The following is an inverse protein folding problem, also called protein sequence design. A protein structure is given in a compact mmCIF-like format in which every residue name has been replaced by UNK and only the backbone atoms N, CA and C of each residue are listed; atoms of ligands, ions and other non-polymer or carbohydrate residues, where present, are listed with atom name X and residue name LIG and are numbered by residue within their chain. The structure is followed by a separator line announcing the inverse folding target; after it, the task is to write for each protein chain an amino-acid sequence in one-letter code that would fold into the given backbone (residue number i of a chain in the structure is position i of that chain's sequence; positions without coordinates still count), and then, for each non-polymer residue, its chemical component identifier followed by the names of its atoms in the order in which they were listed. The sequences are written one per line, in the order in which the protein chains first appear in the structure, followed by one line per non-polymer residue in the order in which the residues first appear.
data_IF_266150765929
#
_entry.id   IF_266150765929
#
_cell.length_a   1.000
_cell.length_b   1.000
_cell.length_c   1.000
_cell.angle_alpha   90.00
_cell.angle_beta   90.00
_cell.angle_gamma   90.00
#
_symmetry.space_group_name_H-M   'P 1'
#
loop_
_entity.id
_entity.type
_entity.pdbx_description
1 polymer ?
#
# COMPACT_ATOMS: atom_id res chain seq x y z
N UNK A 1 55.77 21.15 -48.19
CA UNK A 1 55.39 21.50 -46.40
C UNK A 1 53.83 20.93 -46.14
N UNK A 2 54.03 19.27 -46.43
CA UNK A 2 54.15 18.47 -45.13
C UNK A 2 52.93 18.63 -44.29
N UNK A 3 52.53 17.18 -44.06
CA UNK A 3 51.91 16.20 -43.00
C UNK A 3 50.44 16.63 -42.51
N UNK A 4 49.85 15.50 -42.88
CA UNK A 4 49.02 14.81 -42.06
C UNK A 4 48.57 15.45 -40.67
N UNK A 5 47.38 15.03 -39.93
CA UNK A 5 47.22 14.96 -38.70
C UNK A 5 46.01 14.36 -38.16
N UNK A 6 45.15 13.55 -38.28
CA UNK A 6 43.66 12.82 -37.67
C UNK A 6 43.56 13.47 -35.97
N UNK A 7 43.44 14.54 -35.44
CA UNK A 7 42.39 14.06 -34.07
C UNK A 7 40.68 14.15 -33.92
N UNK A 8 40.44 13.11 -33.88
CA UNK A 8 39.00 12.72 -33.47
C UNK A 8 39.00 12.93 -31.77
N UNK A 9 38.08 13.59 -31.29
CA UNK A 9 37.59 13.63 -29.91
C UNK A 9 35.80 13.90 -29.97
N UNK A 10 34.73 12.64 -30.53
CA UNK A 10 34.12 12.15 -28.82
C UNK A 10 33.94 13.09 -27.48
N UNK A 11 32.97 13.31 -27.98
CA UNK A 11 32.62 14.02 -26.52
C UNK A 11 31.87 13.05 -25.72
N UNK A 12 31.71 13.42 -24.44
CA UNK A 12 31.70 12.75 -23.33
C UNK A 12 30.34 13.72 -22.64
N UNK A 13 29.05 13.66 -23.22
CA UNK A 13 28.33 14.50 -22.66
C UNK A 13 27.82 13.50 -21.24
N UNK A 14 28.04 14.32 -19.69
CA UNK A 14 27.79 13.96 -18.81
C UNK A 14 26.23 13.40 -18.59
N UNK A 15 26.33 12.18 -18.79
CA UNK A 15 25.21 11.09 -18.20
C UNK A 15 24.98 11.50 -17.13
N UNK A 16 24.54 12.88 -16.32
CA UNK A 16 23.90 12.97 -15.25
C UNK A 16 22.45 12.01 -14.97
N UNK A 17 22.23 10.79 -14.42
CA UNK A 17 21.39 10.57 -14.42
C UNK A 17 20.47 11.33 -13.31
N UNK A 18 19.51 12.05 -13.82
CA UNK A 18 18.36 12.78 -12.85
C UNK A 18 18.07 11.77 -11.71
N UNK A 19 18.42 11.90 -10.87
CA UNK A 19 18.15 10.98 -9.53
C UNK A 19 17.13 11.31 -8.55
N UNK A 20 15.68 10.70 -9.75
CA UNK A 20 14.72 11.01 -9.21
C UNK A 20 14.65 11.08 -7.42
N UNK A 21 13.92 12.15 -6.97
CA UNK A 21 13.93 12.33 -5.45
C UNK A 21 12.32 11.96 -4.66
N UNK A 22 12.81 10.85 -4.14
CA UNK A 22 11.61 9.57 -4.22
C UNK A 22 11.52 9.54 -2.36
N UNK A 23 10.76 10.05 -1.97
CA UNK A 23 10.20 10.37 -0.36
C UNK A 23 8.97 9.39 0.10
N UNK A 24 9.10 8.82 0.94
CA UNK A 24 8.00 7.93 1.49
C UNK A 24 8.15 8.16 3.40
N UNK A 25 6.89 9.23 3.23
CA UNK A 25 6.73 9.46 4.61
C UNK A 25 5.35 8.14 5.03
N UNK A 26 6.27 7.53 6.23
CA UNK A 26 5.85 6.51 6.68
C UNK A 26 6.09 6.05 8.23
N UNK A 27 4.90 5.06 8.29
CA UNK A 27 4.89 4.12 10.12
C UNK A 27 5.13 3.00 9.99
N UNK A 28 6.17 2.58 10.47
CA UNK A 28 6.29 1.47 10.42
C UNK A 28 5.33 0.13 10.87
N UNK A 29 4.20 0.35 11.83
CA UNK A 29 3.01 -0.27 11.87
C UNK A 29 1.86 0.34 11.59
N UNK A 30 2.09 1.05 10.55
CA UNK A 30 0.93 1.22 8.99
C UNK A 30 0.11 0.25 8.56
N UNK A 31 -0.21 -0.63 8.12
CA UNK A 31 -0.70 -1.23 6.76
C UNK A 31 -0.69 -0.48 5.82
N UNK A 32 -1.12 0.53 5.53
CA UNK A 32 -1.26 1.56 4.55
C UNK A 32 0.25 2.00 3.84
N UNK A 33 1.58 2.12 4.69
CA UNK A 33 2.41 2.23 4.92
C UNK A 33 3.17 1.07 4.12
N UNK A 34 2.87 0.00 4.91
CA UNK A 34 3.33 -1.42 4.59
C UNK A 34 3.00 -1.49 2.87
N UNK A 35 1.84 -1.46 2.39
CA UNK A 35 1.80 -1.55 1.25
C UNK A 35 2.42 -1.03 0.21
N UNK A 36 2.96 -0.02 0.62
CA UNK A 36 3.96 1.04 -0.58
C UNK A 36 5.13 0.74 -0.40
N UNK A 37 5.38 0.72 0.94
CA UNK A 37 7.05 -0.14 1.31
C UNK A 37 6.96 -1.33 -0.03
N UNK A 38 6.10 -2.21 0.38
CA UNK A 38 6.53 -3.39 -0.22
C UNK A 38 6.68 -3.28 -1.81
N UNK A 39 5.68 -2.49 -1.86
CA UNK A 39 5.60 -2.40 -3.54
C UNK A 39 7.04 -2.20 -3.81
N UNK A 40 7.43 -0.69 -3.79
CA UNK A 40 8.68 -0.18 -3.86
C UNK A 40 10.00 -1.14 -3.75
N UNK A 41 9.99 -1.99 -2.40
CA UNK A 41 10.94 -3.37 -2.54
C UNK A 41 10.36 -3.91 -3.57
N UNK A 42 9.31 -5.13 -4.11
CA UNK A 42 8.92 -5.89 -4.73
C UNK A 42 9.87 -4.96 -6.26
N UNK A 43 9.24 -3.94 -6.45
CA UNK A 43 10.05 -3.17 -7.97
C UNK A 43 11.53 -2.96 -7.80
N UNK A 44 11.82 -3.05 -6.30
CA UNK A 44 13.74 -2.78 -6.61
C UNK A 44 13.63 -1.09 -6.28
N UNK A 45 12.72 0.09 -6.21
CA UNK A 45 13.01 1.10 -6.61
C UNK A 45 13.29 1.39 -5.26
N UNK A 46 15.02 2.51 -5.25
CA UNK A 46 15.17 3.05 -4.10
C UNK A 46 14.53 4.21 -3.82
N UNK A 47 14.52 4.16 -2.25
CA UNK A 47 13.88 5.86 -1.84
C UNK A 47 14.21 6.11 -0.76
N UNK A 48 14.00 7.45 -0.15
CA UNK A 48 14.01 8.37 1.51
C UNK A 48 13.00 7.74 2.24
N UNK A 49 13.58 6.89 3.23
CA UNK A 49 12.37 6.61 3.92
C UNK A 49 12.44 7.79 5.34
N UNK A 50 11.26 8.53 5.26
CA UNK A 50 10.97 9.42 5.94
C UNK A 50 10.32 8.95 7.10
N UNK A 51 10.28 8.74 8.83
CA UNK A 51 9.58 8.13 9.43
C UNK A 51 8.69 9.53 10.24
N UNK A 52 7.29 9.23 10.43
CA UNK A 52 5.98 9.91 10.96
C UNK A 52 5.88 9.35 12.20
N UNK A 53 6.05 9.80 13.73
CA UNK A 53 5.42 8.91 14.74
C UNK A 53 4.72 9.14 15.03
N UNK A 54 3.56 8.45 14.70
CA UNK A 54 1.84 8.60 14.87
C UNK A 54 1.78 8.66 16.41
N UNK A 55 2.35 7.91 17.50
CA UNK A 55 2.25 8.46 18.49
C UNK A 55 2.48 9.51 19.27
N UNK A 56 3.63 10.04 18.66
CA UNK A 56 3.54 12.03 19.23
C UNK A 56 2.68 12.70 18.98
N UNK A 57 2.04 11.82 17.60
CA UNK A 57 0.92 13.05 16.83
C UNK A 57 1.75 13.59 15.41
N UNK A 58 2.65 13.53 15.18
CA UNK A 58 3.80 14.39 13.95
C UNK A 58 2.77 14.46 12.68
N UNK A 59 1.99 13.33 12.66
CA UNK A 59 0.83 13.86 11.51
C UNK A 59 0.39 15.18 11.69
N UNK A 60 0.24 15.44 12.86
CA UNK A 60 -0.37 16.95 12.85
C UNK A 60 0.33 18.08 12.85
N UNK A 61 1.66 17.80 12.35
CA UNK A 61 2.51 18.84 12.35
C UNK A 61 1.91 19.70 11.22
N UNK A 62 2.13 21.29 11.11
CA UNK A 62 2.16 22.22 9.89
C UNK A 62 2.72 21.34 8.60
N UNK A 63 3.99 20.52 9.57
CA UNK A 63 5.07 20.21 7.87
C UNK A 63 4.06 19.28 7.17
N UNK A 64 3.67 18.35 8.43
CA UNK A 64 3.19 16.86 7.38
C UNK A 64 1.79 17.58 6.48
N UNK A 65 0.92 18.31 7.34
CA UNK A 65 -0.34 18.57 6.93
C UNK A 65 -0.88 19.61 5.71
N UNK A 66 0.62 19.91 5.19
CA UNK A 66 1.13 20.77 3.52
C UNK A 66 1.47 19.34 3.07
N UNK A 67 1.47 18.54 3.18
CA UNK A 67 1.71 17.22 2.66
C UNK A 67 0.33 16.32 2.24
N UNK A 68 -0.15 16.52 3.47
CA UNK A 68 -1.57 15.30 3.44
C UNK A 68 -2.57 16.10 4.06
N UNK A 69 -3.60 16.71 4.17
CA UNK A 69 -4.68 17.99 5.02
C UNK A 69 -5.36 16.84 5.74
N UNK A 70 -5.47 15.32 5.09
CA UNK A 70 -6.13 14.34 6.50
C UNK A 70 -5.41 13.77 7.22
N UNK A 71 -3.75 13.87 7.60
CA UNK A 71 -3.16 13.85 8.55
C UNK A 71 -2.76 11.92 8.68
N UNK A 72 -3.24 11.58 7.63
CA UNK A 72 -2.59 10.20 7.14
C UNK A 72 -1.27 9.48 6.18
N UNK A 73 -1.20 8.66 6.91
CA UNK A 73 0.50 7.79 6.17
C UNK A 73 -0.64 7.09 5.49
N UNK A 74 0.29 6.25 4.71
CA UNK A 74 1.68 7.18 3.67
C UNK A 74 2.00 8.20 2.93
N UNK A 75 2.37 8.84 2.36
CA UNK A 75 2.11 10.06 1.73
C UNK A 75 3.66 9.81 0.78
N UNK A 76 3.65 9.78 -0.28
CA UNK A 76 4.89 9.56 -1.03
C UNK A 76 5.23 10.89 -2.39
N UNK A 77 6.56 11.63 -1.69
CA UNK A 77 7.07 12.46 -2.78
C UNK A 77 8.11 12.00 -3.53
N UNK A 78 7.54 12.35 -5.06
CA UNK A 78 7.64 11.66 -6.20
C UNK A 78 8.26 13.16 -7.09
N UNK A 79 9.64 13.51 -7.00
CA UNK A 79 10.33 15.25 -7.49
C UNK A 79 8.96 15.99 -6.75
N UNK A 80 7.88 16.88 -7.80
CA UNK A 80 7.23 17.55 -7.38
C UNK A 80 6.09 16.93 -7.48
N UNK A 81 5.30 15.70 -7.44
CA UNK A 81 4.08 15.27 -7.36
C UNK A 81 4.48 14.98 -5.92
N UNK A 82 3.02 14.99 -5.05
CA UNK A 82 2.94 14.77 -3.90
C UNK A 82 1.65 14.02 -3.90
N UNK A 83 1.85 12.41 -3.66
CA UNK A 83 0.18 11.69 -3.76
C UNK A 83 0.44 11.23 -2.29
N UNK A 84 -1.08 11.17 -1.56
CA UNK A 84 -1.47 10.82 -0.42
C UNK A 84 -2.48 9.62 -0.77
N UNK A 85 -2.77 8.70 0.21
CA UNK A 85 -3.51 7.37 -0.57
C UNK A 85 -2.67 6.43 -0.63
N UNK A 86 -3.16 5.21 -0.40
CA UNK A 86 -1.99 3.71 -0.56
C UNK A 86 -2.21 2.91 -2.12
N UNK A 87 -3.61 3.62 -2.03
CA UNK A 87 -4.36 3.06 -3.49
C UNK A 87 -3.71 3.98 -4.59
N UNK A 88 -3.90 5.08 -4.49
CA UNK A 88 -3.45 6.36 -5.83
C UNK A 88 -1.91 6.01 -5.64
N UNK A 89 -1.19 6.20 -4.70
CA UNK A 89 0.44 5.69 -4.82
C UNK A 89 0.69 4.28 -5.49
N UNK A 90 0.05 3.65 -5.19
CA UNK A 90 0.52 2.36 -5.66
C UNK A 90 0.20 2.64 -7.08
N UNK A 91 -1.24 2.75 -8.18
CA UNK A 91 -1.28 3.14 -9.22
C UNK A 91 -0.32 3.85 -9.86
N UNK A 92 0.15 5.60 -8.95
CA UNK A 92 1.32 6.44 -9.58
C UNK A 92 3.10 5.32 -9.83
N UNK A 93 2.97 4.56 -8.63
CA UNK A 93 4.28 3.55 -9.17
C UNK A 93 3.61 2.63 -10.61
N UNK A 94 2.48 2.26 -10.61
CA UNK A 94 2.82 1.34 -11.77
C UNK A 94 2.86 1.98 -12.83
N UNK A 95 2.48 3.24 -13.19
CA UNK A 95 2.21 4.01 -14.04
C UNK A 95 3.94 4.79 -14.24
N UNK A 96 4.48 4.96 -13.49
CA UNK A 96 5.69 5.73 -13.36
C UNK A 96 7.11 5.02 -13.60
N UNK A 97 6.64 3.93 -12.80
CA UNK A 97 8.13 2.82 -12.35
C UNK A 97 7.55 1.34 -13.67
N UNK A 98 7.67 1.47 -15.02
CA UNK A 98 7.08 0.38 -15.50
C UNK A 98 7.79 -1.25 -15.37
N UNK A 99 8.74 -0.71 -15.28
CA UNK A 99 9.62 -2.57 -14.54
C UNK A 99 9.06 -3.09 -13.59
N UNK A 100 8.59 -4.05 -13.88
CA UNK A 100 8.78 -5.39 -12.19
C UNK A 100 7.03 -4.80 -12.63
N UNK A 101 6.08 -4.86 -13.46
CA UNK A 101 4.64 -4.47 -12.87
C UNK A 101 4.03 -4.93 -12.16
N UNK A 102 3.54 -4.63 -11.00
CA UNK A 102 2.80 -5.39 -9.70
C UNK A 102 1.13 -5.46 -10.52
N UNK A 103 0.94 -5.28 -11.61
CA UNK A 103 -0.43 -5.51 -12.34
C UNK A 103 -0.41 -6.00 -13.22
N UNK A 104 -1.26 -7.67 -13.82
CA UNK A 104 -1.52 -8.38 -14.57
C UNK A 104 -1.22 -7.63 -15.92
N UNK A 105 -1.21 -7.74 -17.04
CA UNK A 105 -1.11 -7.07 -18.65
C UNK A 105 -2.64 -7.49 -19.07
N UNK A 106 -3.33 -8.75 -18.67
CA UNK A 106 -4.69 -9.39 -18.64
C UNK A 106 -5.98 -8.54 -18.25
N UNK A 107 -6.57 -8.11 -18.81
CA UNK A 107 -7.70 -6.99 -18.71
C UNK A 107 -8.62 -7.67 -17.44
N UNK A 108 -8.72 -9.13 -17.71
CA UNK A 108 -9.81 -9.64 -16.60
C UNK A 108 -8.58 -10.25 -15.07
N UNK A 109 -7.92 -10.10 -15.11
CA UNK A 109 -6.69 -10.57 -14.26
C UNK A 109 -6.81 -9.21 -13.30
N UNK A 110 -6.36 -8.35 -14.19
CA UNK A 110 -6.45 -6.79 -13.78
C UNK A 110 -7.66 -6.11 -12.57
N UNK A 111 -8.38 -6.30 -13.42
CA UNK A 111 -9.68 -5.86 -12.61
C UNK A 111 -10.19 -6.99 -11.87
N UNK A 112 -9.79 -8.00 -11.34
CA UNK A 112 -9.61 -8.96 -10.37
C UNK A 112 -9.04 -8.34 -8.94
N UNK A 113 -7.41 -7.85 -9.47
CA UNK A 113 -6.02 -7.05 -8.73
C UNK A 113 -6.86 -6.02 -8.16
N UNK A 114 -7.38 -4.74 -8.78
CA UNK A 114 -7.71 -3.93 -8.26
C UNK A 114 -9.04 -4.22 -7.59
N UNK A 115 -9.99 -4.85 -7.78
CA UNK A 115 -10.91 -5.19 -7.21
C UNK A 115 -10.59 -5.80 -5.46
N UNK A 116 -9.88 -7.02 -5.14
CA UNK A 116 -9.44 -7.14 -4.16
C UNK A 116 -8.84 -5.98 -3.20
N UNK A 117 -7.30 -4.89 -3.90
CA UNK A 117 -6.84 -3.57 -3.71
C UNK A 117 -7.71 -2.67 -3.04
N UNK A 118 -9.46 -2.86 -4.04
CA UNK A 118 -10.21 -1.46 -3.55
C UNK A 118 -11.39 -2.45 -2.43
N UNK A 119 -11.46 -3.50 -2.34
CA UNK A 119 -12.27 -4.25 -0.99
C UNK A 119 -11.43 -3.85 0.23
N UNK A 120 -10.44 -4.22 0.29
CA UNK A 120 -9.10 -3.75 1.41
C UNK A 120 -9.23 -2.74 1.79
N UNK A 121 -9.22 -1.52 0.50
CA UNK A 121 -8.35 -0.08 0.79
C UNK A 121 -9.95 0.49 1.46
N UNK A 122 -11.19 0.24 0.61
CA UNK A 122 -12.51 0.92 0.83
C UNK A 122 -13.08 0.09 2.34
N UNK A 123 -13.13 -0.72 2.02
CA UNK A 123 -14.79 -1.64 3.04
C UNK A 123 -13.86 -2.20 4.46
N UNK A 124 -12.45 -2.67 4.28
CA UNK A 124 -12.11 -3.37 5.52
C UNK A 124 -11.24 -2.01 5.72
N UNK A 125 -10.16 -1.38 5.57
CA UNK A 125 -8.97 -0.77 6.30
C UNK A 125 -9.75 0.36 6.98
N UNK A 126 -10.44 1.10 6.38
CA UNK A 126 -10.58 2.46 7.10
C UNK A 126 -11.59 2.31 8.32
N UNK A 127 -12.26 1.22 8.31
CA UNK A 127 -13.41 0.92 9.02
C UNK A 127 -12.79 -0.11 10.65
N UNK A 128 -11.52 -0.52 10.65
CA UNK A 128 -10.77 -0.80 11.53
C UNK A 128 -9.64 0.51 12.19
N UNK A 129 -9.27 1.34 11.52
CA UNK A 129 -8.44 2.48 11.50
C UNK A 129 -8.08 2.73 12.91
N UNK A 130 -6.87 3.43 13.46
CA UNK A 130 -7.03 3.58 15.30
C UNK A 130 -7.76 4.99 15.33
N UNK A 131 -7.86 5.63 15.03
CA UNK A 131 -8.34 6.89 14.87
C UNK A 131 -10.08 7.01 15.14
N UNK A 132 -10.46 6.25 14.17
CA UNK A 132 -11.96 5.42 14.27
C UNK A 132 -12.56 4.53 15.11
N UNK A 133 -11.71 3.62 15.52
CA UNK A 133 -11.88 2.81 16.77
C UNK A 133 -11.38 3.80 17.68
N UNK A 134 -11.12 4.46 18.19
CA UNK A 134 -10.96 5.43 19.64
C UNK A 134 -12.18 6.34 19.53
N UNK A 135 -12.47 7.26 18.54
CA UNK A 135 -13.71 8.09 18.17
C UNK A 135 -14.88 7.23 18.62
N UNK A 136 -14.99 6.01 17.89
CA UNK A 136 -16.16 5.25 18.01
C UNK A 136 -16.51 4.85 19.68
N UNK A 137 -15.12 4.39 20.44
CA UNK A 137 -14.80 3.89 21.96
C UNK A 137 -15.61 5.65 22.09
N UNK A 138 -14.79 6.52 22.21
CA UNK A 138 -15.33 7.72 23.08
C UNK A 138 -16.73 8.27 22.87
N UNK A 139 -17.31 8.12 21.80
CA UNK A 139 -18.68 8.85 21.14
C UNK A 139 -19.75 7.45 21.89
N UNK A 140 -19.67 6.47 21.98
CA UNK A 140 -20.68 5.36 21.95
C UNK A 140 -20.30 4.75 23.45
N UNK A 141 -19.22 4.84 24.01
CA UNK A 141 -18.69 4.39 25.74
C UNK A 141 -18.64 2.60 25.21
N UNK A 142 -18.22 2.20 23.90
CA UNK A 142 -18.71 0.58 23.78
C UNK A 142 -17.11 0.00 23.51
N UNK A 143 -16.68 -0.97 23.44
CA UNK A 143 -15.58 -1.45 22.67
C UNK A 143 -15.84 -1.39 21.72
N UNK A 144 -14.45 -1.19 20.75
CA UNK A 144 -14.29 -1.18 19.23
C UNK A 144 -13.97 -2.32 18.57
N UNK A 145 -13.38 -3.46 19.50
CA UNK A 145 -12.46 -4.84 19.28
C UNK A 145 -13.78 -5.65 18.31
N UNK A 146 -14.84 -6.14 18.90
CA UNK A 146 -15.69 -6.27 17.57
C UNK A 146 -16.55 -5.95 16.82
N UNK A 147 -16.33 -4.83 16.18
CA UNK A 147 -16.77 -3.89 15.26
C UNK A 147 -15.42 -3.87 14.57
N UNK A 148 -14.10 -4.08 14.80
CA UNK A 148 -13.01 -4.19 14.00
C UNK A 148 -13.06 -5.81 13.47
N UNK A 149 -13.40 -7.02 14.86
CA UNK A 149 -13.42 -8.25 13.63
C UNK A 149 -14.59 -8.44 12.84
N UNK A 150 -16.04 -8.56 13.35
CA UNK A 150 -16.54 -8.03 12.33
C UNK A 150 -16.80 -7.62 11.02
N UNK A 151 -16.13 -6.33 10.41
CA UNK A 151 -15.74 -6.03 9.42
C UNK A 151 -14.17 -6.24 8.73
N UNK A 152 -13.81 -6.93 9.38
CA UNK A 152 -12.80 -7.58 8.71
C UNK A 152 -12.65 -9.04 8.48
N UNK A 153 -13.79 -9.89 9.21
CA UNK A 153 -14.56 -11.25 9.20
C UNK A 153 -15.16 -10.93 7.76
N UNK A 154 -16.09 -10.45 7.65
CA UNK A 154 -16.74 -10.32 6.15
C UNK A 154 -16.32 -9.59 5.19
N UNK A 155 -15.30 -8.72 5.43
CA UNK A 155 -14.82 -8.16 4.50
C UNK A 155 -13.32 -9.67 3.39
N UNK A 156 -13.03 -10.31 4.68
CA UNK A 156 -12.45 -11.49 4.52
C UNK A 156 -13.05 -12.93 3.29
N UNK A 157 -14.26 -12.76 4.61
CA UNK A 157 -15.37 -13.80 3.50
C UNK A 157 -15.43 -13.34 2.26
N UNK A 158 -15.16 -12.59 1.92
CA UNK A 158 -15.84 -11.51 0.35
C UNK A 158 -14.52 -11.98 -0.56
N UNK A 159 -13.57 -11.80 0.29
CA UNK A 159 -12.29 -11.91 -0.51
C UNK A 159 -11.97 -13.58 -0.66
N UNK A 160 -12.11 -14.17 0.37
CA UNK A 160 -12.24 -15.84 0.19
C UNK A 160 -13.16 -16.30 -1.61
N UNK A 161 -14.30 -15.73 -0.98
CA UNK A 161 -15.39 -16.19 -2.39
C UNK A 161 -14.93 -15.54 -3.83
N UNK A 162 -13.68 -14.69 -3.66
CA UNK A 162 -13.81 -13.58 -4.90
C UNK A 162 -12.42 -14.48 -5.48
N UNK A 163 -11.73 -15.13 -4.77
CA UNK A 163 -10.70 -15.42 -5.09
C UNK A 163 -10.32 -16.98 -5.20
N UNK A 164 -11.40 -17.61 -4.95
CA UNK A 164 -11.44 -19.37 -4.82
C UNK A 164 -11.24 -20.24 -6.18
N UNK A 165 -11.25 -19.56 -7.29
CA UNK A 165 -11.09 -19.72 -8.91
C UNK A 165 -9.33 -19.49 -9.50
N UNK A 166 -8.95 -18.18 -8.72
CA UNK A 166 -7.81 -17.12 -9.02
C UNK A 166 -6.56 -17.73 -8.51
N UNK A 167 -6.94 -18.33 -6.96
CA UNK A 167 -5.47 -18.36 -5.22
C UNK A 167 -4.71 -19.46 -6.20
N UNK A 168 -3.63 -19.33 -6.62
CA UNK A 168 -2.61 -20.37 -6.77
C UNK A 168 -1.35 -19.87 -5.88
N UNK A 169 -0.15 -19.91 -5.68
CA UNK A 169 0.99 -19.79 -5.00
C UNK A 169 0.70 -18.42 -4.30
N UNK A 170 0.30 -17.41 -5.09
CA UNK A 170 0.14 -15.90 -4.96
C UNK A 170 -1.57 -16.05 -4.71
N UNK A 171 -1.94 -14.93 -4.04
CA UNK A 171 -3.72 -14.61 -4.26
C UNK A 171 -4.23 -14.88 -5.64
N UNK A 172 -3.57 -14.46 -7.16
CA UNK A 172 -3.92 -14.46 -8.53
C UNK A 172 -3.36 -14.88 -9.25
N UNK A 173 -2.70 -16.42 -8.99
CA UNK A 173 -2.18 -17.14 -9.25
C UNK A 173 -0.51 -17.19 -9.26
N UNK A 174 0.15 -17.45 -10.23
CA UNK A 174 1.72 -17.94 -9.70
C UNK A 174 2.48 -16.13 -9.80
N UNK A 175 2.72 -15.46 -9.61
CA UNK A 175 2.47 -13.93 -9.70
C UNK A 175 2.72 -13.20 -8.29
N UNK A 176 3.46 -12.12 -7.75
CA UNK A 176 2.76 -11.39 -6.42
C UNK A 176 2.57 -10.30 -7.91
N UNK A 177 0.86 -10.01 -7.11
CA UNK A 177 0.32 -8.32 -7.60
C UNK A 177 -0.50 -7.33 -6.85
N UNK A 178 -0.91 -6.72 -6.85
CA UNK A 178 -1.57 -5.95 -6.37
C UNK A 178 -2.79 -6.87 -5.14
N UNK A 179 -3.16 -7.43 -5.58
CA UNK A 179 -3.52 -7.73 -4.63
C UNK A 179 -3.12 -8.52 -3.07
N UNK A 180 -2.18 -8.85 -3.62
CA UNK A 180 -0.94 -9.74 -2.62
C UNK A 180 -0.24 -8.31 -1.90
N UNK A 181 -0.06 -7.63 -2.66
CA UNK A 181 0.93 -6.37 -1.83
C UNK A 181 -0.41 -5.82 -1.03
N UNK A 182 -1.85 -5.73 -0.61
CA UNK A 182 -2.58 -5.34 -0.26
C UNK A 182 -3.24 -6.02 0.63
N UNK A 183 -3.68 -7.65 0.19
CA UNK A 183 -3.63 -8.74 1.03
C UNK A 183 -2.63 -8.57 2.47
N UNK A 184 -1.11 -8.72 2.05
CA UNK A 184 -0.31 -8.94 3.29
C UNK A 184 0.00 -8.72 4.55
N UNK A 185 -0.35 -7.04 4.22
CA UNK A 185 -0.20 -6.34 5.36
C UNK A 185 -1.74 -6.49 6.21
N UNK A 186 -3.05 -6.67 5.69
CA UNK A 186 -4.25 -6.83 6.38
C UNK A 186 -4.02 -7.96 6.67
N UNK A 187 -3.84 -9.45 6.38
CA UNK A 187 -3.72 -10.32 7.05
C UNK A 187 -2.79 -9.90 8.02
N UNK A 188 -1.62 -9.93 8.49
CA UNK A 188 -0.84 -9.47 9.65
C UNK A 188 -1.55 -8.69 10.46
N UNK A 189 -2.00 -7.79 10.18
CA UNK A 189 -2.67 -6.61 11.07
C UNK A 189 -3.77 -7.39 11.97
N UNK A 190 -5.04 -8.00 10.70
CA UNK A 190 -5.51 -9.11 11.59
C UNK A 190 -5.28 -9.49 12.61
N UNK A 191 -4.33 -10.54 12.32
CA UNK A 191 -4.04 -11.42 13.24
C UNK A 191 -3.07 -11.04 14.46
N UNK A 192 -2.34 -9.89 14.19
CA UNK A 192 -1.71 -9.39 15.71
C UNK A 192 -2.52 -8.35 16.23
N UNK A 193 -3.36 -7.83 15.93
CA UNK A 193 -4.17 -6.64 16.70
C UNK A 193 -5.76 -6.90 16.91
N UNK A 194 -6.63 -7.97 15.99
CA UNK A 194 -7.78 -8.22 16.24
C UNK A 194 -7.81 -9.45 16.48
N UNK A 195 -6.91 -10.44 16.72
CA UNK A 195 -6.74 -12.04 17.18
C UNK A 195 -7.88 -12.68 15.95
N UNK A 196 -7.97 -12.25 14.85
CA UNK A 196 -8.35 -12.79 13.72
C UNK A 196 -7.81 -14.38 13.26
N UNK A 197 -8.85 -15.79 13.70
CA UNK A 197 -8.54 -16.39 13.59
C UNK A 197 -8.47 -17.26 11.70
N UNK A 198 -7.04 -17.31 11.29
CA UNK A 198 -7.09 -17.10 9.41
C UNK A 198 -7.45 -18.75 9.02
N UNK A 199 -7.76 -19.62 10.48
CA UNK A 199 -8.05 -21.21 9.78
C UNK A 199 -9.29 -21.57 9.50
N UNK A 200 -9.90 -20.62 10.42
CA UNK A 200 -11.64 -20.61 10.37
C UNK A 200 -12.29 -19.24 10.27
N UNK A 201 -11.98 -18.50 9.58
CA UNK A 201 -12.41 -17.24 8.31
C UNK A 201 -13.98 -18.16 7.89
N UNK A 202 -14.09 -18.95 7.61
CA UNK A 202 -14.96 -19.58 6.24
C UNK A 202 -16.32 -19.86 7.37
N UNK A 203 -16.86 -19.19 8.53
CA UNK A 203 -18.11 -19.71 9.14
C UNK A 203 -18.41 -19.34 10.80
N UNK A 204 -17.61 -18.13 10.82
CA UNK A 204 -18.53 -17.41 12.25
C UNK A 204 -20.31 -16.35 11.59
N UNK A 205 -20.87 -17.55 12.14
CA UNK A 205 -22.77 -17.05 11.82
C UNK A 205 -22.24 -16.22 13.29
N UNK A 206 -22.74 -15.13 12.81
CA UNK A 206 -23.74 -14.12 13.77
C UNK A 206 -25.10 -14.93 14.45
N UNK A 207 -25.03 -15.44 15.60
CA UNK A 207 -25.68 -15.50 16.58
C UNK A 207 -26.53 -14.49 16.95
N UNK A 208 -27.55 -13.46 16.19
CA UNK A 208 -28.35 -12.49 16.73
C UNK A 208 -29.20 -13.24 17.52
N UNK A 209 -29.33 -13.77 18.26
CA UNK A 209 -30.70 -14.01 19.43
C UNK A 209 -30.91 -12.05 20.31
#
# INVERSE_FOLDING_TARGET
MDLDLRKSGHGIGSNASLQSNLVLYSYCHSSCSWRIRFALSLKGIPYEYKAVDLSKGEQYSPEFERLNPLHYVPVLVDDNVVVSDSYAIFLHLEEKYTQKPLLPVDPQLRALNLQVASIIHSSIQPLHMLNVLKDMEKMFCAESKPWAQFTIDKGFSALEKLLKDFAGTYATGEHIYMADVFLAPQITLAVQRFDIDMVNCSGRRMDLS
#
